data_IF_056749374734
#
_entry.id   IF_056749374734
#
_cell.length_a   1.000
_cell.length_b   1.000
_cell.length_c   1.000
_cell.angle_alpha   90.00
_cell.angle_beta   90.00
_cell.angle_gamma   90.00
#
_symmetry.space_group_name_H-M   'P 1'
#
loop_
_entity.id
_entity.type
_entity.pdbx_description
1 polymer ?
#
# COMPACT_ATOMS: atom_id res chain seq x y z
N UNK A 1 -19.53 13.06 -5.70
CA UNK A 1 -20.16 13.66 -4.28
C UNK A 1 -19.34 12.54 -3.00
N UNK A 2 -18.95 13.46 -2.18
CA UNK A 2 -18.34 12.71 -0.87
C UNK A 2 -19.39 13.09 0.27
N UNK A 3 -18.88 12.07 1.30
CA UNK A 3 -19.57 11.77 2.44
C UNK A 3 -18.52 11.79 3.73
N UNK A 4 -18.90 12.69 4.70
CA UNK A 4 -17.85 12.48 5.85
C UNK A 4 -18.27 11.23 6.67
N UNK A 5 -17.88 10.39 6.66
CA UNK A 5 -17.91 9.11 7.45
C UNK A 5 -16.15 8.75 7.96
N UNK A 6 -16.58 8.58 9.58
CA UNK A 6 -15.43 7.91 10.10
C UNK A 6 -15.81 6.26 10.98
N UNK A 7 -15.03 5.84 11.74
CA UNK A 7 -14.52 4.58 12.16
C UNK A 7 -16.00 4.12 12.64
N UNK A 8 -16.48 4.86 13.38
CA UNK A 8 -17.74 4.91 13.97
C UNK A 8 -19.17 4.76 13.33
N UNK A 9 -19.27 5.81 12.39
CA UNK A 9 -20.38 5.81 11.13
C UNK A 9 -20.32 4.90 10.29
N UNK A 10 -18.58 3.73 9.91
CA UNK A 10 -18.59 3.59 8.89
C UNK A 10 -19.60 2.23 8.47
N UNK A 11 -19.61 1.58 9.58
CA UNK A 11 -20.87 0.05 9.31
C UNK A 11 -21.87 0.75 8.79
N UNK A 12 -22.80 2.08 9.34
CA UNK A 12 -24.22 1.91 8.91
C UNK A 12 -23.57 2.37 7.47
N UNK A 13 -23.13 3.52 6.90
CA UNK A 13 -22.67 3.47 5.32
C UNK A 13 -22.07 2.42 4.87
N UNK A 14 -21.99 1.19 5.24
CA UNK A 14 -21.93 0.08 4.01
C UNK A 14 -23.22 -0.42 4.40
N UNK A 15 -23.85 -0.68 5.54
CA UNK A 15 -25.06 -1.29 5.41
C UNK A 15 -26.08 -0.04 4.10
N UNK A 16 -26.30 1.76 4.00
CA UNK A 16 -26.59 2.15 3.30
C UNK A 16 -25.92 2.27 1.85
N UNK A 17 -25.01 1.60 1.56
CA UNK A 17 -24.30 1.63 0.06
C UNK A 17 -25.32 0.36 -0.39
N UNK A 18 -25.09 -1.26 0.63
CA UNK A 18 -25.86 -2.00 -0.08
C UNK A 18 -27.28 -2.07 -0.37
N UNK A 19 -28.33 -1.10 0.19
CA UNK A 19 -29.55 -0.89 0.75
C UNK A 19 -30.27 -0.16 -0.68
N UNK A 20 -29.15 0.92 -0.60
CA UNK A 20 -29.25 2.01 -1.37
C UNK A 20 -28.96 1.41 -3.17
N UNK A 21 -28.26 0.17 -3.30
CA UNK A 21 -27.40 -0.79 -4.64
C UNK A 21 -26.44 0.40 -5.13
N UNK A 22 -25.86 1.09 -4.45
CA UNK A 22 -25.12 1.79 -5.18
C UNK A 22 -23.54 1.07 -5.50
N UNK A 23 -23.13 1.72 -6.74
CA UNK A 23 -22.36 0.67 -7.36
C UNK A 23 -20.47 0.46 -6.85
N UNK A 24 -20.33 1.46 -6.04
CA UNK A 24 -19.22 1.12 -5.38
C UNK A 24 -19.03 2.71 -4.56
N UNK A 25 -18.09 2.63 -3.46
CA UNK A 25 -17.19 3.79 -3.08
C UNK A 25 -15.90 3.90 -2.79
N UNK A 26 -15.11 5.05 -2.92
CA UNK A 26 -13.68 4.96 -2.40
C UNK A 26 -13.86 5.33 -1.09
N UNK A 27 -12.49 5.01 -0.42
CA UNK A 27 -12.45 5.16 1.42
C UNK A 27 -10.87 5.34 1.62
N UNK A 28 -11.30 6.44 2.26
CA UNK A 28 -9.72 7.21 2.45
C UNK A 28 -9.53 7.32 4.26
N UNK A 29 -8.92 7.63 4.42
CA UNK A 29 -8.22 8.24 6.15
C UNK A 29 -9.58 8.52 7.07
N UNK A 30 -10.25 7.76 8.31
CA UNK A 30 -9.30 6.80 8.97
C UNK A 30 -9.89 5.71 8.76
N UNK A 31 -10.76 5.08 7.61
CA UNK A 31 -11.35 3.90 7.37
C UNK A 31 -10.82 2.84 6.56
N UNK A 32 -9.71 3.26 5.83
CA UNK A 32 -8.89 2.12 4.97
C UNK A 32 -8.61 0.67 5.33
N UNK A 33 -8.17 0.73 6.91
CA UNK A 33 -7.50 -0.52 7.50
C UNK A 33 -9.63 -1.40 7.82
N UNK A 34 -10.46 -0.39 8.25
CA UNK A 34 -11.34 -0.87 9.31
C UNK A 34 -12.20 -1.03 7.67
N UNK A 35 -12.58 -0.99 6.64
CA UNK A 35 -13.10 -0.79 5.57
C UNK A 35 -13.03 -2.61 4.86
N UNK A 36 -11.40 -3.36 5.18
CA UNK A 36 -11.37 -5.13 5.09
C UNK A 36 -12.20 -5.76 5.87
N UNK A 37 -12.96 -5.51 6.65
CA UNK A 37 -14.26 -6.30 7.92
C UNK A 37 -15.60 -6.16 7.22
N UNK A 38 -15.81 -5.47 5.82
CA UNK A 38 -16.69 -4.94 5.24
C UNK A 38 -16.84 -5.26 4.40
N UNK A 39 -15.95 -5.64 3.68
CA UNK A 39 -16.35 -6.50 2.24
C UNK A 39 -16.31 -7.94 2.22
N UNK A 40 -16.75 -8.73 1.11
CA UNK A 40 -16.69 -10.44 1.17
C UNK A 40 -15.86 -10.95 0.71
N UNK A 41 -15.10 -9.98 -0.49
CA UNK A 41 -13.50 -10.22 -0.97
C UNK A 41 -12.71 -9.46 -0.70
N UNK A 42 -11.20 -9.79 -0.87
CA UNK A 42 -10.39 -8.65 -1.06
C UNK A 42 -9.71 -9.25 -2.13
N UNK A 43 -8.53 -8.42 -2.99
CA UNK A 43 -7.53 -8.95 -3.90
C UNK A 43 -6.36 -9.60 -3.02
N UNK A 44 -5.83 -10.59 -3.24
CA UNK A 44 -4.36 -10.71 -3.04
C UNK A 44 -3.48 -9.75 -2.47
N UNK A 45 -3.29 -8.54 -2.92
CA UNK A 45 -2.55 -7.00 -3.12
C UNK A 45 -3.25 -6.36 -2.07
N UNK A 46 -4.82 -6.31 -1.54
CA UNK A 46 -5.41 -5.92 0.01
C UNK A 46 -5.22 -7.02 0.89
N UNK A 47 -5.16 -8.21 0.83
CA UNK A 47 -4.90 -9.00 2.04
C UNK A 47 -3.41 -8.53 2.22
N UNK A 48 -1.96 -8.31 1.56
CA UNK A 48 -0.96 -8.34 2.00
C UNK A 48 -0.85 -6.80 2.32
N UNK A 49 -1.16 -5.93 1.95
CA UNK A 49 -1.65 -4.45 2.34
C UNK A 49 -2.39 -4.21 4.19
N UNK A 50 -3.46 -4.99 3.92
CA UNK A 50 -4.01 -5.09 5.25
C UNK A 50 -5.52 -3.71 4.99
N UNK A 51 -5.18 -3.02 3.97
CA UNK A 51 -6.32 -1.80 3.87
C UNK A 51 -6.49 -1.36 2.67
N UNK A 52 -8.21 -0.92 2.15
CA UNK A 52 -8.55 -1.05 0.79
C UNK A 52 -8.81 0.87 0.55
N UNK A 53 -8.66 0.77 -0.45
CA UNK A 53 -9.17 2.25 -0.83
C UNK A 53 -10.44 2.26 -1.92
N UNK A 54 -10.90 1.44 -2.67
CA UNK A 54 -11.77 1.13 -3.22
C UNK A 54 -12.62 -0.14 -2.65
N UNK A 55 -14.32 0.03 -3.22
CA UNK A 55 -15.04 -1.16 -2.56
C UNK A 55 -16.27 -0.47 -3.89
N UNK A 56 -16.34 -2.15 -4.89
CA UNK A 56 -16.81 -2.28 -5.55
C UNK A 56 -18.00 -3.31 -5.24
N UNK A 57 -19.40 -2.72 -5.60
CA UNK A 57 -20.48 -3.61 -5.03
C UNK A 57 -20.67 -4.35 -6.59
N UNK A 58 -20.63 -5.47 -6.64
CA UNK A 58 -21.43 -6.47 -7.66
C UNK A 58 -22.80 -6.96 -7.20
N UNK A 59 -23.74 -6.33 -7.41
CA UNK A 59 -25.27 -6.76 -6.91
C UNK A 59 -25.50 -7.75 -5.58
N UNK A 60 -25.09 -6.98 -4.59
CA UNK A 60 -24.89 -7.19 -3.12
C UNK A 60 -23.61 -7.53 -2.67
N UNK A 61 -22.69 -8.14 -3.60
CA UNK A 61 -21.38 -9.03 -2.95
C UNK A 61 -20.32 -7.67 -3.21
N UNK A 62 -20.03 -7.26 -2.35
CA UNK A 62 -18.69 -6.35 -1.87
C UNK A 62 -17.42 -6.88 -2.17
N UNK A 63 -16.88 -6.23 -3.29
CA UNK A 63 -15.14 -6.43 -3.27
C UNK A 63 -14.41 -5.30 -3.15
N UNK A 64 -13.33 -5.47 -2.58
CA UNK A 64 -12.05 -4.44 -1.66
C UNK A 64 -10.72 -4.53 -2.43
N UNK A 65 -10.29 -3.22 -2.69
CA UNK A 65 -9.45 -3.35 -3.46
C UNK A 65 -8.78 -2.13 -3.12
N UNK A 66 -7.00 -2.03 -3.13
CA UNK A 66 -6.41 -1.18 -3.52
C UNK A 66 -5.33 -0.50 -4.77
N UNK A 67 -6.18 0.57 -4.82
CA UNK A 67 -5.54 1.22 -6.43
C UNK A 67 -4.20 1.92 -5.87
N UNK A 68 -4.22 2.45 -5.25
CA UNK A 68 -2.93 2.96 -4.79
C UNK A 68 -1.78 2.23 -5.57
N UNK A 69 -2.05 0.47 -5.00
CA UNK A 69 -0.80 -0.04 -5.53
C UNK A 69 -0.52 0.23 -6.70
N UNK A 70 -1.90 -0.65 -7.68
CA UNK A 70 -1.98 -0.74 -8.56
C UNK A 70 -1.46 0.08 -9.35
N UNK A 71 -2.29 1.89 -9.30
CA UNK A 71 -2.16 2.61 -10.16
C UNK A 71 -0.44 3.45 -9.61
N UNK A 72 0.44 2.94 -8.68
CA UNK A 72 1.72 3.34 -9.21
C UNK A 72 2.68 1.94 -9.65
N UNK A 73 2.29 1.01 -9.77
CA UNK A 73 2.86 0.27 -10.51
C UNK A 73 2.08 0.55 -12.01
N UNK A 74 1.54 0.62 -12.46
CA UNK A 74 1.44 1.26 -13.70
C UNK A 74 1.72 2.33 -14.34
N UNK A 75 1.86 3.56 -13.72
CA UNK A 75 2.69 4.67 -13.82
C UNK A 75 3.96 4.01 -13.79
N UNK A 76 4.45 3.39 -13.43
CA UNK A 76 6.26 2.92 -13.94
C UNK A 76 6.21 1.91 -15.28
N UNK A 77 4.74 1.12 -15.37
CA UNK A 77 4.62 0.54 -16.63
C UNK A 77 4.72 1.26 -17.95
N UNK A 78 3.46 2.46 -17.66
CA UNK A 78 3.36 3.25 -18.59
C UNK A 78 4.63 4.09 -18.79
N UNK A 79 5.87 4.57 -18.09
CA UNK A 79 6.90 5.41 -18.59
C UNK A 79 7.96 3.72 -18.82
N UNK A 80 7.54 2.86 -19.30
CA UNK A 80 8.44 2.09 -20.39
C UNK A 80 9.79 1.17 -19.54
N UNK A 81 9.23 1.71 -17.69
CA UNK A 81 9.87 0.26 -17.19
C UNK A 81 9.18 -0.56 -16.66
N UNK A 82 10.28 -2.08 -16.89
CA UNK A 82 9.78 -3.18 -16.34
C UNK A 82 10.04 -3.60 -14.95
N UNK A 83 9.35 -3.68 -14.00
CA UNK A 83 10.17 -4.00 -12.63
C UNK A 83 9.99 -5.76 -12.41
N UNK A 84 10.02 -6.17 -13.55
CA UNK A 84 9.76 -7.97 -12.99
C UNK A 84 11.49 -8.30 -13.29
N UNK A 85 11.49 -8.88 -12.13
CA UNK A 85 12.59 -9.39 -11.59
C UNK A 85 14.26 -8.20 -11.08
N UNK A 86 13.11 -6.87 -10.95
CA UNK A 86 14.45 -5.79 -10.30
C UNK A 86 14.66 -5.58 -8.93
N UNK A 87 15.34 -5.14 -7.88
CA UNK A 87 14.96 -4.59 -7.50
C UNK A 87 14.75 -3.49 -6.52
N UNK A 88 13.94 -3.11 -5.79
CA UNK A 88 13.61 -2.37 -5.22
C UNK A 88 13.77 -1.70 -4.26
N UNK A 89 14.71 0.09 -3.86
CA UNK A 89 14.25 0.65 -2.29
C UNK A 89 13.10 1.13 -2.03
N UNK A 90 12.31 0.79 -1.05
CA UNK A 90 10.94 1.20 -0.67
C UNK A 90 11.26 2.19 0.68
N UNK A 91 11.41 3.62 0.42
CA UNK A 91 11.08 4.35 2.02
C UNK A 91 9.20 4.48 2.34
N UNK A 92 9.48 4.21 3.92
CA UNK A 92 8.39 3.92 4.61
C UNK A 92 7.77 2.95 4.35
N UNK A 93 6.71 2.84 5.53
CA UNK A 93 5.80 1.42 5.78
C UNK A 93 4.39 1.75 6.23
N UNK A 94 3.71 3.02 5.54
CA UNK A 94 2.55 3.56 5.55
C UNK A 94 1.68 3.06 4.20
N UNK A 95 0.41 3.43 4.50
CA UNK A 95 -0.60 2.80 3.48
C UNK A 95 -0.13 2.80 1.93
N UNK A 96 0.58 3.96 1.82
CA UNK A 96 1.01 3.91 0.17
C UNK A 96 2.22 2.81 -0.15
N UNK A 97 3.38 3.43 1.08
CA UNK A 97 4.04 2.77 0.67
C UNK A 97 3.90 0.89 0.71
N UNK A 98 3.35 0.84 1.79
CA UNK A 98 2.70 -1.26 1.61
C UNK A 98 2.05 -1.19 0.69
N UNK A 99 0.75 -0.59 -0.20
CA UNK A 99 -0.02 -0.73 -1.10
C UNK A 99 0.99 -1.03 -2.29
N UNK A 100 2.40 -0.41 -2.53
CA UNK A 100 3.24 -0.16 -3.99
C UNK A 100 3.92 -1.25 -3.47
N UNK A 101 4.45 -1.61 -2.55
CA UNK A 101 5.36 -3.23 -2.45
C UNK A 101 4.62 -4.38 -2.61
N UNK A 102 2.78 -4.36 -1.84
CA UNK A 102 2.11 -5.24 -2.05
C UNK A 102 1.92 -5.46 -3.73
N UNK A 103 1.70 -4.84 -4.70
CA UNK A 103 1.27 -4.60 -5.58
C UNK A 103 2.95 -4.81 -6.49
N UNK A 104 3.75 -4.67 -6.24
CA UNK A 104 5.42 -4.73 -6.81
C UNK A 104 5.50 -5.97 -6.59
N UNK A 105 5.61 -6.55 -5.46
CA UNK A 105 5.83 -7.91 -5.22
C UNK A 105 4.54 -9.15 -6.32
N UNK A 106 3.60 -8.81 -6.10
CA UNK A 106 2.14 -9.65 -6.93
C UNK A 106 2.83 -9.12 -8.83
N UNK A 107 3.60 -7.99 -8.99
CA UNK A 107 3.46 -7.83 -10.49
C UNK A 107 4.95 -8.76 -10.66
N UNK A 108 5.98 -9.76 -9.96
CA UNK A 108 6.96 -9.81 -10.30
C UNK A 108 8.38 -9.23 -9.76
N UNK A 109 8.45 -8.52 -8.87
CA UNK A 109 9.86 -7.74 -8.70
C UNK A 109 10.50 -8.85 -7.88
N UNK A 110 12.07 -8.83 -7.76
CA UNK A 110 12.82 -9.85 -7.31
C UNK A 110 12.48 -9.52 -5.57
N UNK A 111 12.81 -8.23 -5.43
CA UNK A 111 13.82 -7.96 -4.01
C UNK A 111 12.42 -6.24 -3.56
N UNK A 112 12.34 -6.12 -2.50
CA UNK A 112 12.29 -4.80 -1.97
C UNK A 112 12.85 -4.57 -0.81
N UNK A 113 13.63 -3.72 -0.70
CA UNK A 113 14.83 -3.35 0.13
C UNK A 113 13.92 -2.18 1.28
N UNK A 114 13.22 -2.52 2.20
CA UNK A 114 11.93 -1.60 2.74
C UNK A 114 12.88 -0.82 3.65
N UNK A 115 13.13 0.66 3.87
CA UNK A 115 13.22 1.17 4.84
C UNK A 115 12.55 2.09 5.70
N UNK A 116 12.34 2.04 6.81
CA UNK A 116 11.80 3.00 7.76
C UNK A 116 12.30 3.51 8.81
N UNK A 117 12.06 4.71 9.15
CA UNK A 117 12.59 5.25 10.74
C UNK A 117 12.21 4.37 11.59
N UNK A 118 12.57 4.15 12.97
CA UNK A 118 12.16 3.10 14.30
C UNK A 118 10.98 4.50 14.69
N UNK A 119 9.75 4.13 14.47
CA UNK A 119 8.90 5.06 14.37
C UNK A 119 7.66 4.09 14.81
N UNK A 120 6.39 4.43 15.14
CA UNK A 120 4.62 3.36 15.27
C UNK A 120 4.75 2.49 14.00
N UNK A 121 5.29 2.89 12.38
CA UNK A 121 5.04 1.97 11.39
C UNK A 121 6.43 0.96 11.48
N UNK A 122 7.56 1.12 11.98
CA UNK A 122 8.51 0.09 11.92
C UNK A 122 7.82 -1.56 11.91
N UNK A 123 7.17 -1.90 13.28
CA UNK A 123 6.87 -2.98 13.53
C UNK A 123 5.87 -3.43 12.58
N UNK A 124 4.99 -2.21 11.93
CA UNK A 124 4.63 -2.42 10.74
C UNK A 124 4.82 -3.11 9.49
N UNK A 125 5.64 -2.08 9.15
CA UNK A 125 7.09 -2.59 8.30
C UNK A 125 7.35 -4.47 8.32
N UNK A 126 7.68 -4.94 9.78
CA UNK A 126 8.50 -6.11 9.92
C UNK A 126 6.99 -6.70 9.51
N UNK A 127 6.12 -6.59 10.10
CA UNK A 127 4.86 -7.65 9.81
C UNK A 127 3.86 -7.62 8.27
N UNK A 128 4.27 -6.90 7.48
CA UNK A 128 4.37 -6.40 5.82
C UNK A 128 5.32 -7.26 5.42
N UNK A 129 6.65 -7.47 5.76
CA UNK A 129 7.49 -7.98 4.91
C UNK A 129 7.38 -9.58 4.70
N UNK A 130 7.07 -10.01 6.40
CA UNK A 130 6.97 -11.19 6.82
C UNK A 130 5.96 -11.61 5.87
N UNK A 131 4.41 -11.24 6.17
CA UNK A 131 3.04 -11.62 4.98
C UNK A 131 3.31 -11.42 3.69
N UNK A 132 4.37 -10.45 2.76
CA UNK A 132 4.97 -10.70 1.84
C UNK A 132 6.25 -11.84 1.25
N UNK A 133 6.86 -12.26 2.42
CA UNK A 133 7.45 -13.15 2.03
C UNK A 133 7.03 -14.22 2.03
N UNK A 134 5.74 -14.65 2.78
CA UNK A 134 5.18 -16.11 2.95
C UNK A 134 4.17 -15.93 2.18
N UNK A 135 3.43 -15.08 1.42
CA UNK A 135 2.76 -15.64 0.17
C UNK A 135 3.01 -14.79 -1.11
N UNK A 136 4.24 -14.39 -0.95
CA UNK A 136 4.77 -14.40 -2.63
C UNK A 136 6.11 -14.84 -2.69
N UNK A 137 6.66 -14.93 -4.56
CA UNK A 137 8.19 -15.24 -4.37
C UNK A 137 9.05 -13.92 -4.41
N UNK A 138 8.61 -12.69 -4.15
CA UNK A 138 9.46 -11.29 -3.71
C UNK A 138 10.18 -11.70 -2.32
N UNK A 139 11.14 -11.01 -2.40
CA UNK A 139 11.55 -11.32 -0.95
C UNK A 139 11.67 -9.57 -0.50
N UNK A 140 11.37 -9.42 0.45
CA UNK A 140 11.64 -8.21 1.68
C UNK A 140 12.46 -8.26 2.43
N UNK A 141 13.21 -7.12 2.37
CA UNK A 141 13.77 -6.75 4.03
C UNK A 141 13.67 -5.66 4.52
N UNK A 142 13.81 -5.26 5.77
CA UNK A 142 13.54 -4.29 6.15
C UNK A 142 14.61 -3.32 7.17
N UNK A 143 14.90 -2.46 7.00
CA UNK A 143 16.12 -2.00 7.46
C UNK A 143 15.79 -0.31 8.12
N UNK A 144 16.36 -0.04 9.38
CA UNK A 144 16.34 0.86 9.85
C UNK A 144 16.67 2.73 8.94
N UNK A 145 16.43 3.23 8.84
CA UNK A 145 16.42 4.42 7.64
C UNK A 145 17.48 5.02 8.38
N UNK A 146 17.99 4.75 9.31
CA UNK A 146 19.32 5.65 10.34
C UNK A 146 20.61 4.90 9.66
N UNK A 147 20.88 3.37 9.08
CA UNK A 147 21.31 2.63 9.00
C UNK A 147 22.26 3.24 7.83
N UNK A 148 22.57 4.53 7.49
CA UNK A 148 22.97 4.75 6.20
C UNK A 148 23.91 4.36 5.34
N UNK A 149 24.68 3.15 6.21
CA UNK A 149 25.79 2.25 5.19
C UNK A 149 25.07 1.20 4.36
N UNK A 150 23.89 0.86 5.20
CA UNK A 150 22.93 -0.47 4.62
C UNK A 150 21.71 0.46 3.53
N UNK A 151 21.94 1.68 3.31
CA UNK A 151 21.16 2.49 2.89
C UNK A 151 21.86 2.50 1.40
N UNK A 152 23.42 2.80 1.64
CA UNK A 152 24.43 3.33 0.80
C UNK A 152 24.03 1.76 -0.23
N UNK A 153 24.44 0.82 -0.07
CA UNK A 153 24.41 -0.31 -0.58
C UNK A 153 23.20 -0.60 -0.83
N UNK A 154 22.20 -0.72 -0.54
CA UNK A 154 20.57 -0.66 -1.00
C UNK A 154 20.78 0.05 -2.51
N UNK A 155 20.62 1.25 -1.97
CA UNK A 155 20.85 2.35 -3.59
C UNK A 155 21.61 2.17 -4.04
N UNK A 156 23.43 1.62 -4.66
CA UNK A 156 23.89 1.21 -5.60
C UNK A 156 23.38 -0.32 -6.23
N UNK A 157 22.42 -0.80 -5.51
CA UNK A 157 22.10 -2.46 -5.74
C UNK A 157 20.62 -2.37 -6.59
N UNK A 158 20.16 -0.94 -6.50
CA UNK A 158 18.47 -0.68 -7.00
C UNK A 158 18.22 -0.39 -8.33
N UNK A 159 17.23 -0.81 -9.13
CA UNK A 159 16.77 -0.58 -10.39
C UNK A 159 15.91 0.50 -10.09
N UNK A 160 14.95 0.65 -9.00
CA UNK A 160 14.35 1.72 -8.92
C UNK A 160 14.04 2.35 -6.99
N UNK A 161 14.23 4.08 -7.07
CA UNK A 161 13.79 4.05 -5.63
C UNK A 161 12.39 4.87 -5.63
N UNK A 162 11.74 4.36 -4.49
CA UNK A 162 10.34 4.82 -4.07
C UNK A 162 10.23 5.83 -2.92
N UNK A 163 9.75 6.84 -2.65
CA UNK A 163 9.45 7.63 -1.54
C UNK A 163 7.92 7.30 -1.40
N UNK A 164 7.49 6.50 -0.05
CA UNK A 164 6.19 6.10 0.35
C UNK A 164 6.34 6.92 1.41
N UNK A 165 6.83 8.02 1.93
CA UNK A 165 6.55 8.63 3.07
C UNK A 165 6.01 9.99 3.33
N UNK A 166 5.95 10.59 4.16
CA UNK A 166 5.58 12.29 4.06
C UNK A 166 6.57 13.04 3.74
N UNK A 167 7.81 12.59 3.51
CA UNK A 167 9.24 13.71 3.43
C UNK A 167 8.63 13.99 2.24
N UNK A 168 8.86 15.30 1.61
CA UNK A 168 8.90 15.90 0.22
C UNK A 168 7.27 16.66 0.04
N UNK A 169 6.27 16.38 1.35
CA UNK A 169 5.08 16.94 1.29
C UNK A 169 4.99 17.90 2.70
N UNK A 170 4.04 18.99 2.50
CA UNK A 170 3.42 19.81 3.51
C UNK A 170 2.89 18.85 4.59
N UNK A 171 3.96 19.25 5.74
CA UNK A 171 4.77 20.52 6.44
C UNK A 171 5.98 20.09 6.08
N UNK A 172 6.39 18.92 5.87
CA UNK A 172 8.21 18.59 5.27
C UNK A 172 8.53 18.67 3.87
N UNK A 173 8.52 19.45 3.66
CA UNK A 173 9.01 20.43 2.11
C UNK A 173 9.81 21.42 3.15
N UNK A 174 10.96 20.25 2.04
CA UNK A 174 12.12 21.27 2.52
C UNK A 174 12.72 22.53 1.21
N UNK A 175 12.35 23.61 2.21
CA UNK A 175 12.20 24.82 1.44
C UNK A 175 13.41 25.05 0.72
N UNK A 176 13.33 24.99 -0.96
CA UNK A 176 15.11 25.18 -1.59
C UNK A 176 15.61 26.12 -1.26
#
# INVERSE_FOLDING_TARGET
MAFEVDNTTFASAIEGLKALKMRGTGVSMPNKQLACEYVDELTPAAKLVGAINTIVNDDGYLRGYNTDGTGHIRAIKESGFDIRGKTMVLLGAGGAATAIGAQAAIEGIKEIKLFNRKDDFFEKAVAFAKRVNENTDCVVTVTDLADQHAFTEALASADILTNGTKVGMKPLETNP
#
